data_IF_817814196890
#
_entry.id   IF_817814196890
#
_cell.length_a   1.000
_cell.length_b   1.000
_cell.length_c   1.000
_cell.angle_alpha   90.00
_cell.angle_beta   90.00
_cell.angle_gamma   90.00
#
_symmetry.space_group_name_H-M   'P 1'
#
loop_
_entity.id
_entity.type
_entity.pdbx_description
1 polymer ?
#
# COMPACT_ATOMS: atom_id res chain seq x y z
N UNK A 1 -11.60 51.56 -12.02
CA UNK A 1 -10.82 50.81 -12.26
C UNK A 1 -9.74 49.95 -11.31
N UNK A 2 -10.09 48.73 -11.84
CA UNK A 2 -9.77 47.41 -10.44
C UNK A 2 -8.43 47.60 -10.74
N UNK A 3 -7.55 47.69 -9.20
CA UNK A 3 -6.63 46.96 -8.51
C UNK A 3 -6.84 45.29 -8.26
N UNK A 4 -6.91 44.93 -9.87
CA UNK A 4 -6.72 43.31 -9.65
C UNK A 4 -6.29 42.53 -8.75
N UNK A 5 -6.73 41.92 -7.55
CA UNK A 5 -6.06 40.92 -7.31
C UNK A 5 -5.02 40.09 -8.01
N UNK A 6 -3.59 40.16 -7.27
CA UNK A 6 -2.69 39.28 -7.31
C UNK A 6 -1.90 39.05 -6.32
N UNK A 7 -2.94 38.49 -5.27
CA UNK A 7 -2.30 37.68 -4.33
C UNK A 7 -2.15 36.48 -5.31
N UNK A 8 -1.45 36.14 -5.80
CA UNK A 8 -1.33 34.35 -6.65
C UNK A 8 -0.47 33.69 -5.33
N UNK A 9 -1.54 32.89 -4.59
CA UNK A 9 -0.69 32.24 -3.48
C UNK A 9 0.24 31.42 -4.15
N UNK A 10 1.36 31.31 -4.16
CA UNK A 10 2.53 30.57 -4.56
C UNK A 10 2.72 29.55 -3.58
N UNK A 11 1.85 28.53 -3.83
CA UNK A 11 2.44 26.91 -3.39
C UNK A 11 3.42 26.79 -4.15
N UNK A 12 3.89 25.35 -3.70
CA UNK A 12 4.77 24.75 -4.48
C UNK A 12 3.87 23.77 -5.38
N UNK A 13 3.84 23.55 -6.71
CA UNK A 13 2.89 22.66 -7.65
C UNK A 13 3.17 21.25 -6.74
N UNK A 14 2.50 20.66 -6.38
CA UNK A 14 2.67 19.44 -5.70
C UNK A 14 3.07 17.85 -7.19
N UNK A 15 4.02 17.35 -6.51
CA UNK A 15 4.35 16.66 -7.16
C UNK A 15 3.53 15.46 -7.94
N UNK A 16 3.43 15.38 -9.24
CA UNK A 16 3.27 14.06 -9.63
C UNK A 16 3.48 12.87 -9.55
N UNK A 17 3.12 11.83 -8.76
CA UNK A 17 3.58 10.24 -9.19
C UNK A 17 3.20 9.82 -9.81
N UNK A 18 3.47 9.24 -10.92
CA UNK A 18 2.76 8.25 -12.11
C UNK A 18 3.23 6.87 -12.41
N UNK A 19 2.56 6.01 -11.68
CA UNK A 19 2.52 4.05 -11.79
C UNK A 19 1.92 3.94 -12.53
N UNK A 20 2.09 3.09 -13.15
CA UNK A 20 1.17 1.97 -13.58
C UNK A 20 0.35 0.88 -12.79
N UNK A 21 0.55 0.61 -11.62
CA UNK A 21 0.42 -0.41 -10.77
C UNK A 21 -0.69 0.63 -9.67
N UNK A 22 0.45 1.60 -9.17
CA UNK A 22 -0.31 2.13 -8.04
C UNK A 22 -1.33 3.63 -9.01
N UNK A 23 -2.31 2.70 -9.11
CA UNK A 23 -3.37 3.68 -9.95
C UNK A 23 -4.97 3.65 -9.58
N UNK A 24 -5.75 4.26 -9.59
CA UNK A 24 -7.25 3.96 -9.43
C UNK A 24 -7.53 3.32 -10.37
N UNK A 25 -8.56 2.18 -9.94
CA UNK A 25 -8.69 0.76 -11.10
C UNK A 25 -7.47 -0.03 -11.23
N UNK A 26 -6.61 0.37 -10.91
CA UNK A 26 -5.76 -1.12 -11.05
C UNK A 26 -6.07 -1.78 -10.58
N UNK A 27 -6.65 -3.12 -10.87
CA UNK A 27 -6.73 -4.61 -10.92
C UNK A 27 -5.99 -5.10 -10.33
N UNK A 28 -6.19 -6.58 -9.31
CA UNK A 28 -4.98 -7.55 -9.04
C UNK A 28 -5.83 -8.64 -8.43
N UNK A 29 -5.20 -10.16 -8.90
CA UNK A 29 -5.84 -11.22 -8.77
C UNK A 29 -4.78 -11.91 -8.12
N UNK A 30 -5.21 -12.86 -7.75
CA UNK A 30 -4.24 -13.80 -6.92
C UNK A 30 -4.45 -15.15 -5.66
N UNK A 31 -4.05 -15.37 -4.91
CA UNK A 31 -4.65 -16.13 -3.38
C UNK A 31 -4.31 -15.73 -2.37
N UNK A 32 -5.09 -16.08 -1.19
CA UNK A 32 -4.72 -16.31 0.08
C UNK A 32 -4.63 -17.82 0.68
N UNK A 33 -3.74 -17.61 1.24
CA UNK A 33 -3.65 -19.03 1.70
C UNK A 33 -3.62 -19.19 3.26
N UNK A 34 -3.92 -19.66 4.27
CA UNK A 34 -4.00 -20.00 5.28
C UNK A 34 -3.78 -21.86 5.25
N UNK A 35 -2.68 -22.04 6.08
CA UNK A 35 -1.88 -23.31 6.27
C UNK A 35 -2.23 -24.13 5.02
N UNK A 36 -3.08 -24.83 4.75
CA UNK A 36 -3.20 -26.06 3.79
C UNK A 36 -4.30 -25.54 2.21
N UNK A 37 -5.27 -24.40 3.08
CA UNK A 37 -6.39 -23.72 2.82
C UNK A 37 -6.24 -22.26 1.74
N UNK A 38 -6.15 -22.53 0.40
CA UNK A 38 -6.12 -21.29 -0.50
C UNK A 38 -7.72 -20.69 -0.91
N UNK A 39 -7.55 -19.43 -1.21
CA UNK A 39 -8.91 -18.83 -1.64
C UNK A 39 -8.36 -18.12 -2.60
N UNK A 40 -9.37 -17.56 -3.92
CA UNK A 40 -8.90 -16.61 -4.86
C UNK A 40 -9.31 -15.35 -4.25
N UNK A 41 -8.84 -14.26 -4.77
CA UNK A 41 -9.06 -13.04 -4.40
C UNK A 41 -8.77 -12.19 -5.39
N UNK A 42 -9.32 -11.38 -5.40
CA UNK A 42 -9.00 -9.97 -6.28
C UNK A 42 -9.41 -8.84 -5.75
N UNK A 43 -8.41 -7.62 -6.19
CA UNK A 43 -8.12 -6.55 -5.55
C UNK A 43 -8.52 -5.27 -6.73
N UNK A 44 -9.12 -4.54 -6.48
CA UNK A 44 -9.27 -3.53 -7.23
C UNK A 44 -9.37 -1.92 -6.14
N UNK A 45 -8.03 -1.52 -6.55
CA UNK A 45 -7.47 0.39 -6.11
C UNK A 45 -8.97 1.02 -6.51
N UNK A 46 -9.46 1.77 -5.26
CA UNK A 46 -10.39 2.56 -5.98
C UNK A 46 -9.91 4.38 -6.06
N UNK A 47 -9.12 4.87 -4.69
CA UNK A 47 -8.56 5.81 -4.68
C UNK A 47 -7.17 5.95 -4.27
N UNK A 48 -6.43 6.60 -4.77
CA UNK A 48 -4.62 7.56 -4.10
C UNK A 48 -4.59 8.10 -4.16
N UNK A 49 -4.94 8.65 -2.27
CA UNK A 49 -4.33 9.92 -1.98
C UNK A 49 -3.23 9.96 -1.26
N UNK A 50 -2.03 10.51 -2.15
CA UNK A 50 -0.40 10.48 -1.47
C UNK A 50 -0.73 11.36 -0.79
N UNK A 51 -1.14 12.34 -0.50
CA UNK A 51 -1.34 14.07 0.10
C UNK A 51 -1.66 12.94 1.87
N UNK A 52 -2.73 12.77 1.53
CA UNK A 52 -2.81 11.33 2.95
C UNK A 52 -2.04 10.42 3.53
N UNK A 53 -1.76 9.71 2.68
CA UNK A 53 -0.92 8.33 2.04
C UNK A 53 -1.86 7.65 2.20
N UNK A 54 -3.30 7.64 1.80
CA UNK A 54 -4.04 6.73 2.18
C UNK A 54 -4.15 5.79 0.37
N UNK A 55 -4.90 5.13 0.73
CA UNK A 55 -5.31 4.32 -0.37
C UNK A 55 -6.35 3.17 -0.35
N UNK A 56 -7.74 3.22 -1.20
CA UNK A 56 -8.56 2.53 -0.46
C UNK A 56 -8.98 1.88 -1.84
N UNK A 57 -9.90 0.81 -1.37
CA UNK A 57 -9.68 -0.59 -2.74
C UNK A 57 -11.02 -1.79 -2.09
N UNK A 58 -11.36 -2.38 -2.94
CA UNK A 58 -12.47 -3.62 -2.69
C UNK A 58 -11.15 -4.82 -2.58
N UNK A 59 -11.26 -5.46 -1.94
CA UNK A 59 -10.87 -7.12 -1.68
C UNK A 59 -12.21 -8.19 -1.62
N UNK A 60 -12.10 -8.86 -2.67
CA UNK A 60 -13.18 -10.08 -2.86
C UNK A 60 -12.73 -11.15 -2.43
N UNK A 61 -13.03 -12.32 -2.01
CA UNK A 61 -12.36 -13.36 -1.56
C UNK A 61 -13.59 -14.47 -2.02
N UNK A 62 -13.26 -15.49 -2.51
CA UNK A 62 -14.18 -16.79 -3.42
C UNK A 62 -13.86 -17.68 -2.43
N UNK A 63 -14.98 -18.35 -1.85
CA UNK A 63 -15.05 -19.67 -1.50
C UNK A 63 -14.44 -19.97 -0.44
N UNK A 64 -14.10 -18.41 0.81
CA UNK A 64 -13.94 -18.56 1.85
C UNK A 64 -15.24 -19.60 2.90
N UNK A 65 -16.50 -19.22 2.82
CA UNK A 65 -17.52 -20.03 3.73
C UNK A 65 -18.25 -20.80 2.83
N UNK A 66 -19.03 -21.81 3.11
CA UNK A 66 -20.17 -22.13 2.01
C UNK A 66 -21.56 -21.68 1.75
N UNK A 67 -21.45 -20.63 2.69
CA UNK A 67 -23.25 -19.86 2.71
C UNK A 67 -23.02 -18.42 1.68
N UNK A 68 -21.49 -18.02 1.47
CA UNK A 68 -21.17 -17.10 0.90
C UNK A 68 -20.25 -17.36 0.19
N UNK A 69 -20.26 -17.77 -1.32
CA UNK A 69 -19.57 -18.09 -2.16
C UNK A 69 -18.61 -16.88 -2.52
N UNK A 70 -18.73 -15.86 -2.80
CA UNK A 70 -18.17 -14.57 -2.55
C UNK A 70 -18.25 -13.05 -1.08
N UNK A 71 -17.16 -13.22 -1.43
CA UNK A 71 -17.33 -12.20 -0.07
C UNK A 71 -16.69 -10.57 -0.29
N UNK A 72 -17.61 -9.91 -0.27
CA UNK A 72 -16.36 -8.21 -0.72
C UNK A 72 -16.15 -7.46 0.36
N UNK A 73 -15.08 -6.75 0.96
CA UNK A 73 -15.21 -5.95 1.72
C UNK A 73 -14.66 -4.89 1.29
N UNK A 74 -14.89 -3.77 1.87
CA UNK A 74 -13.92 -2.33 1.55
C UNK A 74 -12.86 -2.09 2.48
N UNK A 75 -11.74 -2.08 2.12
CA UNK A 75 -10.52 -1.36 3.05
C UNK A 75 -10.20 -0.15 2.39
N UNK A 76 -9.57 0.25 3.46
CA UNK A 76 -8.45 1.12 3.57
C UNK A 76 -6.86 1.30 4.00
N UNK A 77 -6.03 1.51 3.12
CA UNK A 77 -4.45 1.74 3.13
C UNK A 77 -3.83 2.42 3.96
N UNK A 78 -3.03 2.23 4.40
CA UNK A 78 -1.72 3.73 4.96
C UNK A 78 -0.91 3.23 4.32
N UNK A 79 -0.34 4.29 3.22
CA UNK A 79 1.40 4.06 2.58
C UNK A 79 2.31 4.77 3.98
N UNK A 80 3.12 4.22 3.81
CA UNK A 80 4.38 4.02 4.80
C UNK A 80 5.48 4.48 3.95
N UNK A 81 6.41 4.26 3.40
CA UNK A 81 7.30 4.58 2.80
C UNK A 81 6.65 5.92 1.37
N UNK A 82 5.83 6.48 1.43
CA UNK A 82 5.01 7.57 0.41
C UNK A 82 6.36 7.94 -0.24
N UNK A 83 5.82 8.00 -1.86
CA UNK A 83 7.28 8.11 -2.60
C UNK A 83 6.98 10.09 -2.47
N UNK A 84 6.67 10.54 -2.33
CA UNK A 84 6.23 11.85 -1.88
C UNK A 84 7.27 12.46 -1.07
N UNK A 85 7.41 12.06 -0.11
CA UNK A 85 8.34 12.03 1.24
C UNK A 85 9.37 12.06 0.40
N UNK A 86 10.16 11.54 -0.68
CA UNK A 86 11.36 12.12 -0.79
C UNK A 86 11.71 12.60 -2.18
N UNK A 87 10.41 13.21 -2.88
CA UNK A 87 10.07 14.01 -4.02
C UNK A 87 10.55 15.52 -3.62
N UNK A 88 11.53 15.71 -4.22
CA UNK A 88 11.92 17.25 -4.01
C UNK A 88 11.07 18.11 -4.75
N UNK A 89 10.03 18.85 -4.46
CA UNK A 89 9.76 20.00 -4.35
C UNK A 89 10.34 20.92 -5.60
N UNK A 90 9.77 21.25 -6.65
CA UNK A 90 10.27 21.81 -7.86
C UNK A 90 11.52 23.26 -7.11
N UNK A 91 11.11 23.92 -6.05
CA UNK A 91 12.07 24.92 -5.55
C UNK A 91 12.61 24.95 -3.59
N UNK A 92 13.62 24.08 -3.68
CA UNK A 92 14.17 24.04 -2.81
C UNK A 92 14.11 25.22 -1.51
N UNK A 93 14.14 26.25 -2.30
CA UNK A 93 14.77 28.11 -1.41
C UNK A 93 13.51 28.23 -1.60
N UNK A 94 12.18 27.87 -1.59
CA UNK A 94 10.84 28.30 -1.15
C UNK A 94 9.78 27.55 -0.62
N UNK A 95 10.21 26.60 0.51
CA UNK A 95 9.59 26.21 1.22
C UNK A 95 8.64 27.25 2.44
N UNK A 96 7.20 27.52 1.64
CA UNK A 96 6.22 28.23 2.44
C UNK A 96 5.52 27.45 3.50
N UNK A 97 5.40 27.89 5.01
CA UNK A 97 4.92 27.38 5.85
C UNK A 97 3.82 26.60 5.61
N UNK A 98 3.10 27.45 3.96
CA UNK A 98 2.03 27.14 3.97
C UNK A 98 1.58 25.49 2.89
N UNK A 99 3.10 25.18 2.50
CA UNK A 99 3.16 23.91 1.47
C UNK A 99 2.53 23.06 2.57
N UNK A 100 2.06 22.12 1.44
CA UNK A 100 1.35 20.74 1.50
C UNK A 100 2.43 19.74 2.96
N UNK A 101 1.96 19.79 4.16
CA UNK A 101 2.65 18.30 4.62
C UNK A 101 2.02 17.34 4.43
N UNK A 102 2.62 16.42 3.66
CA UNK A 102 2.59 15.18 3.54
C UNK A 102 2.08 14.23 4.90
N UNK A 103 1.08 13.43 5.30
CA UNK A 103 1.08 12.93 6.33
C UNK A 103 1.98 11.53 6.31
N UNK A 104 2.64 10.91 7.46
CA UNK A 104 3.46 10.00 7.64
C UNK A 104 3.09 9.05 7.89
N UNK A 105 2.87 7.64 8.06
CA UNK A 105 2.83 6.92 8.69
C UNK A 105 4.13 5.90 9.00
N UNK A 106 4.25 5.55 10.18
CA UNK A 106 5.73 4.89 10.68
C UNK A 106 5.20 3.50 10.33
N UNK A 107 6.48 2.34 9.89
CA UNK A 107 6.13 0.90 10.08
C UNK A 107 5.56 0.48 11.31
N UNK A 108 5.72 0.96 12.54
CA UNK A 108 5.36 0.55 13.77
C UNK A 108 3.95 1.08 13.56
N UNK A 109 2.79 -0.03 14.07
CA UNK A 109 1.47 0.24 13.83
C UNK A 109 0.38 1.43 14.72
N UNK A 110 -0.23 2.11 14.40
CA UNK A 110 0.34 3.48 15.20
C UNK A 110 -1.36 3.28 15.95
N UNK A 111 -2.21 2.54 15.26
CA UNK A 111 -3.70 2.22 15.80
C UNK A 111 -3.88 1.50 16.40
N UNK A 112 -4.02 1.39 17.75
CA UNK A 112 -4.36 0.82 19.09
C UNK A 112 -5.35 -0.77 18.89
N UNK A 113 -6.38 -0.25 18.28
CA UNK A 113 -7.33 -0.99 18.01
C UNK A 113 -6.97 -2.40 17.09
N UNK A 114 -6.11 -1.69 16.52
CA UNK A 114 -5.89 -3.12 15.23
C UNK A 114 -5.04 -4.33 16.08
N UNK A 115 -4.90 -3.66 17.52
CA UNK A 115 -3.82 -5.29 18.44
C UNK A 115 -2.59 -5.25 18.48
N UNK A 116 -2.25 -4.91 17.00
CA UNK A 116 -0.34 -4.85 16.68
C UNK A 116 0.50 -4.09 17.91
N UNK A 117 1.94 -4.62 17.57
CA UNK A 117 2.49 -4.12 19.21
C UNK A 117 3.83 -4.37 18.20
N UNK A 118 5.24 -3.36 18.50
CA UNK A 118 6.35 -3.38 18.00
C UNK A 118 6.64 -4.52 17.69
N UNK A 119 7.15 -5.69 18.29
CA UNK A 119 7.48 -7.29 18.34
C UNK A 119 6.83 -8.22 16.75
N UNK A 120 5.40 -7.60 17.18
CA UNK A 120 4.60 -7.80 15.78
C UNK A 120 4.85 -7.52 14.60
N UNK A 121 4.91 -6.34 14.64
CA UNK A 121 4.99 -5.44 13.60
C UNK A 121 6.60 -6.05 13.02
N UNK A 122 7.75 -6.16 13.67
CA UNK A 122 8.66 -6.46 13.13
C UNK A 122 8.99 -8.13 12.71
N UNK A 123 8.17 -9.16 13.45
CA UNK A 123 8.05 -10.04 12.85
C UNK A 123 7.58 -10.64 11.40
N UNK A 124 6.11 -9.58 11.41
CA UNK A 124 5.59 -9.33 9.79
C UNK A 124 6.31 -8.91 8.71
N UNK A 125 7.33 -7.81 9.17
CA UNK A 125 7.88 -6.84 7.92
C UNK A 125 9.59 -7.86 7.54
N UNK A 126 9.89 -8.82 8.93
CA UNK A 126 10.68 -9.10 8.53
C UNK A 126 10.36 -10.80 7.44
N UNK A 127 9.38 -11.03 8.12
CA UNK A 127 8.77 -12.28 7.23
C UNK A 127 8.77 -11.79 5.67
N UNK A 128 7.73 -10.66 5.12
CA UNK A 128 7.72 -10.23 4.12
C UNK A 128 9.23 -9.61 3.52
N UNK A 129 10.53 -9.13 3.80
CA UNK A 129 11.49 -8.33 3.23
C UNK A 129 12.73 -9.95 3.37
N UNK A 130 12.37 -10.78 3.78
CA UNK A 130 13.19 -11.42 3.63
C UNK A 130 14.46 -11.65 4.85
N UNK A 131 14.21 -10.95 6.03
CA UNK A 131 15.09 -10.08 7.00
C UNK A 131 15.02 -11.08 8.07
N UNK A 132 14.67 -12.15 8.20
CA UNK A 132 14.35 -13.21 9.46
C UNK A 132 15.93 -13.32 10.20
N UNK A 133 16.85 -13.03 9.62
CA UNK A 133 18.12 -13.64 10.01
C UNK A 133 18.79 -11.98 11.59
N UNK A 134 18.41 -10.98 10.77
CA UNK A 134 18.41 -9.67 10.99
C UNK A 134 17.85 -9.62 12.50
N UNK A 135 19.10 -9.02 13.72
CA UNK A 135 18.60 -8.45 14.75
C UNK A 135 17.54 -7.59 15.02
N UNK A 136 16.71 -7.03 15.76
CA UNK A 136 15.86 -6.06 15.92
C UNK A 136 16.46 -5.10 15.49
N UNK A 137 17.74 -4.79 16.32
CA UNK A 137 17.98 -3.45 16.01
C UNK A 137 18.50 -2.93 14.52
N UNK A 138 19.52 -3.89 13.81
CA UNK A 138 20.10 -3.79 12.49
C UNK A 138 18.45 -3.64 11.51
N UNK A 139 17.49 -4.47 11.90
CA UNK A 139 16.26 -4.22 10.95
C UNK A 139 15.56 -2.80 11.29
N UNK A 140 15.48 -2.56 12.43
CA UNK A 140 14.94 -0.69 13.07
C UNK A 140 15.69 -0.01 11.31
N UNK A 141 17.26 0.17 11.62
CA UNK A 141 17.75 0.96 11.25
C UNK A 141 17.77 0.54 9.10
N UNK A 142 17.23 -0.85 8.82
CA UNK A 142 16.72 -0.69 7.20
C UNK A 142 15.41 0.01 7.35
N UNK A 143 14.41 -0.38 8.07
CA UNK A 143 13.25 0.61 8.11
C UNK A 143 13.59 1.83 7.79
N UNK A 144 14.65 2.03 8.37
CA UNK A 144 14.35 3.33 8.64
C UNK A 144 15.26 3.98 7.39
N UNK A 145 16.19 3.29 6.53
CA UNK A 145 16.67 3.46 5.20
C UNK A 145 15.54 3.41 4.07
N UNK A 146 14.63 2.40 4.16
CA UNK A 146 13.12 2.45 3.21
C UNK A 146 12.39 3.45 3.85
N UNK A 147 12.35 4.09 4.86
CA UNK A 147 11.06 4.88 5.24
C UNK A 147 12.12 6.44 4.26
N UNK A 148 13.43 6.76 4.27
CA UNK A 148 13.84 7.54 3.32
C UNK A 148 14.38 7.23 2.07
N UNK A 149 13.85 6.54 1.74
CA UNK A 149 13.62 5.95 0.12
C UNK A 149 15.51 5.79 0.06
N UNK A 150 16.29 5.01 0.07
CA UNK A 150 17.58 4.73 0.95
C UNK A 150 17.60 3.54 -0.02
N UNK A 151 16.61 2.61 0.30
CA UNK A 151 16.61 1.52 0.67
C UNK A 151 15.30 1.06 0.17
N UNK A 152 15.31 -0.09 -0.95
CA UNK A 152 14.16 -0.56 -1.39
C UNK A 152 12.66 -0.07 -2.38
N UNK A 153 13.76 1.17 -3.35
CA UNK A 153 13.19 2.03 -3.76
C UNK A 153 11.90 1.42 -4.97
N UNK A 154 12.08 0.04 -5.53
CA UNK A 154 10.66 -0.56 -6.08
C UNK A 154 9.49 -1.29 -5.40
N UNK A 155 9.82 -0.70 -4.11
CA UNK A 155 8.59 -1.08 -3.16
C UNK A 155 8.13 -0.27 -2.29
N UNK A 156 6.58 -0.29 -2.37
CA UNK A 156 5.53 0.24 -1.41
C UNK A 156 5.20 -0.87 -0.84
N UNK A 157 5.47 0.20 0.74
CA UNK A 157 5.06 -0.63 2.07
C UNK A 157 3.88 -0.05 2.22
N UNK A 158 3.01 -1.18 2.97
CA UNK A 158 1.39 -0.50 2.81
C UNK A 158 0.82 -1.41 4.55
N UNK A 159 -0.38 -1.10 5.14
CA UNK A 159 -1.11 -1.74 6.36
C UNK A 159 -2.43 -1.68 5.71
N UNK A 160 -3.15 -2.38 5.35
CA UNK A 160 -4.40 -2.43 4.50
C UNK A 160 -5.57 -2.64 5.55
N UNK A 161 -6.61 -2.16 5.98
CA UNK A 161 -7.88 -2.46 6.96
C UNK A 161 -9.06 -2.80 6.16
N UNK A 162 -9.56 -3.81 6.27
CA UNK A 162 -11.18 -3.60 5.75
C UNK A 162 -12.07 -3.03 7.16
N UNK A 163 -12.79 -2.21 6.32
CA UNK A 163 -13.82 -1.43 7.60
C UNK A 163 -15.35 -2.07 6.95
N UNK A 164 -15.53 -1.85 6.01
CA UNK A 164 -16.78 -3.08 5.94
C UNK A 164 -17.48 -3.99 4.65
N UNK A 165 -18.17 -4.64 4.78
CA UNK A 165 -18.66 -5.48 3.66
C UNK A 165 -19.49 -4.68 2.68
N UNK A 166 -19.29 -5.03 1.44
CA UNK A 166 -20.47 -4.79 0.65
C UNK A 166 -21.19 -5.93 -0.13
N UNK A 167 -22.34 -5.81 -0.23
CA UNK A 167 -23.32 -4.65 -0.41
C UNK A 167 -23.47 -4.21 0.87
N UNK A 168 -24.28 -4.22 2.19
CA UNK A 168 -24.73 -4.31 3.69
C UNK A 168 -23.38 -4.11 4.25
N UNK A 169 -22.84 -2.63 4.40
CA UNK A 169 -21.88 -2.24 5.18
C UNK A 169 -22.13 -2.34 6.92
N UNK A 170 -23.66 -2.76 7.10
CA UNK A 170 -23.91 -3.05 8.50
C UNK A 170 -23.97 -4.45 9.17
N UNK A 171 -23.73 -5.14 8.00
CA UNK A 171 -22.91 -6.50 8.51
C UNK A 171 -21.52 -6.51 9.01
N UNK A 172 -20.98 -7.01 10.30
CA UNK A 172 -19.88 -7.12 11.18
C UNK A 172 -19.11 -7.71 11.78
N UNK A 173 -20.02 -9.22 10.92
CA UNK A 173 -19.71 -10.86 11.28
C UNK A 173 -20.36 -11.43 10.32
N UNK A 174 -19.27 -12.38 10.08
CA UNK A 174 -20.02 -13.80 8.81
C UNK A 174 -19.38 -15.08 9.55
N UNK A 175 -20.50 -16.01 9.16
CA UNK A 175 -20.68 -17.16 10.11
C UNK A 175 -19.05 -17.87 9.21
N UNK A 176 -17.96 -18.17 10.13
CA UNK A 176 -17.06 -18.59 9.70
C UNK A 176 -15.94 -17.90 9.17
N UNK A 177 -15.81 -16.75 9.33
CA UNK A 177 -14.86 -15.71 8.88
C UNK A 177 -14.89 -14.04 9.32
N UNK A 178 -13.57 -14.12 9.42
CA UNK A 178 -13.84 -12.56 10.21
C UNK A 178 -12.51 -11.15 9.48
N UNK A 179 -13.08 -9.99 9.19
CA UNK A 179 -12.39 -9.18 8.51
C UNK A 179 -11.48 -8.30 9.44
N UNK A 180 -11.99 -8.49 10.55
CA UNK A 180 -11.19 -7.65 11.98
C UNK A 180 -10.12 -7.30 12.04
N UNK A 181 -9.00 -8.30 11.65
CA UNK A 181 -7.62 -8.15 11.80
C UNK A 181 -7.28 -6.89 10.19
N UNK A 182 -5.85 -6.83 10.01
CA UNK A 182 -5.56 -6.07 8.96
C UNK A 182 -3.86 -6.67 7.75
N UNK A 183 -3.72 -6.46 7.04
CA UNK A 183 -2.87 -6.62 6.10
C UNK A 183 -1.70 -6.08 5.99
N UNK A 184 -0.50 -6.64 6.60
CA UNK A 184 0.83 -6.09 6.20
C UNK A 184 1.15 -6.06 4.86
N UNK A 185 1.14 -5.32 3.63
CA UNK A 185 1.55 -5.33 2.24
C UNK A 185 3.05 -4.75 1.78
N UNK A 186 3.46 -5.40 1.06
CA UNK A 186 4.90 -4.54 0.39
C UNK A 186 4.10 -5.10 -1.58
N UNK A 187 4.23 -4.04 -2.30
CA UNK A 187 3.95 -3.61 -3.35
C UNK A 187 5.07 -3.61 -4.28
N UNK A 188 5.73 -3.93 -5.62
CA UNK A 188 6.28 -4.15 -6.24
C UNK A 188 5.98 -3.02 -7.64
N UNK A 189 6.61 -1.53 -7.15
CA UNK A 189 5.83 -0.22 -8.28
C UNK A 189 7.28 -0.48 -9.44
N UNK A 190 8.20 -1.72 -9.35
CA UNK A 190 9.05 -1.37 -10.56
C UNK A 190 10.02 -0.31 -9.80
N UNK A 191 10.96 -0.01 -10.21
CA UNK A 191 11.93 0.90 -10.58
C UNK A 191 12.20 2.48 -12.02
N UNK A 192 11.33 2.94 -11.13
CA UNK A 192 11.91 4.41 -12.23
C UNK A 192 13.26 4.36 -12.42
N UNK A 193 13.09 3.51 -13.72
CA UNK A 193 14.14 4.27 -14.79
C UNK A 193 13.97 5.71 -14.71
N UNK A 194 14.87 6.06 -14.23
CA UNK A 194 15.92 7.53 -14.60
C UNK A 194 16.48 7.03 -15.90
N UNK A 195 15.59 7.49 -16.96
CA UNK A 195 16.59 7.48 -18.45
C UNK A 195 17.96 7.16 -18.38
N UNK A 196 18.81 6.22 -18.08
CA UNK A 196 20.21 5.81 -18.65
C UNK A 196 20.18 4.61 -19.43
N UNK A 197 20.11 5.14 -20.74
CA UNK A 197 20.25 4.12 -21.61
C UNK A 197 21.82 3.43 -22.07
N UNK A 198 22.02 3.07 -20.44
CA UNK A 198 23.93 2.32 -20.13
C UNK A 198 24.00 1.53 -19.44
N UNK A 199 22.82 1.05 -19.08
CA UNK A 199 23.14 -0.49 -17.61
C UNK A 199 22.55 -1.44 -18.24
N UNK A 200 23.20 -2.34 -18.53
CA UNK A 200 22.74 -3.97 -18.79
C UNK A 200 21.81 -4.17 -17.31
N UNK A 201 20.78 -5.01 -17.62
CA UNK A 201 20.10 -5.60 -16.48
C UNK A 201 20.55 -6.53 -16.17
N UNK A 202 21.26 -5.67 -14.90
CA UNK A 202 21.68 -7.25 -13.88
C UNK A 202 20.95 -6.69 -12.52
N UNK A 203 19.41 -7.02 -12.50
CA UNK A 203 19.34 -7.60 -10.80
C UNK A 203 18.01 -8.67 -11.67
N UNK A 204 18.47 -9.91 -11.47
CA UNK A 204 17.38 -10.97 -11.28
C UNK A 204 16.32 -10.67 -9.90
N UNK A 205 15.24 -10.11 -9.61
CA UNK A 205 14.40 -10.37 -9.43
C UNK A 205 13.53 -10.73 -9.59
N UNK A 206 13.42 -12.14 -9.01
CA UNK A 206 12.67 -12.95 -8.93
C UNK A 206 10.87 -13.13 -8.90
N UNK A 207 10.75 -11.60 -8.38
CA UNK A 207 9.53 -11.28 -8.46
C UNK A 207 8.86 -9.95 -9.68
N UNK A 208 8.26 -9.54 -10.41
CA UNK A 208 7.65 -9.16 -11.51
C UNK A 208 6.99 -7.97 -11.09
N UNK A 209 7.67 -6.36 -11.20
CA UNK A 209 6.85 -5.69 -11.39
C UNK A 209 5.32 -5.64 -11.38
N UNK A 210 4.28 -4.86 -10.46
CA UNK A 210 2.91 -5.35 -9.89
C UNK A 210 2.68 -6.19 -9.00
N UNK A 211 3.22 -7.16 -8.68
CA UNK A 211 3.26 -8.13 -7.58
C UNK A 211 2.82 -7.70 -6.61
N UNK A 212 2.12 -8.13 -5.92
CA UNK A 212 1.56 -7.51 -4.20
C UNK A 212 1.94 -8.85 -2.95
N UNK A 213 2.70 -8.77 -2.41
CA UNK A 213 2.38 -9.63 -1.39
C UNK A 213 1.96 -9.32 0.44
N UNK A 214 1.75 -10.22 0.97
CA UNK A 214 0.81 -9.33 2.30
C UNK A 214 1.13 -11.09 2.99
N UNK A 215 0.88 -10.30 4.11
CA UNK A 215 0.49 -11.15 5.62
C UNK A 215 -0.56 -10.63 6.00
N UNK A 216 -1.55 -11.60 6.49
CA UNK A 216 -2.57 -11.42 7.48
C UNK A 216 -2.42 -11.20 9.03
N UNK A 217 -2.92 -9.96 9.72
CA UNK A 217 -2.77 -10.20 11.21
C UNK A 217 -4.20 -10.20 12.12
N UNK A 218 -4.72 -10.87 12.53
CA UNK A 218 -5.07 -10.71 13.77
C UNK A 218 -5.16 -11.47 14.96
N UNK A 219 -5.18 -10.84 16.26
CA UNK A 219 -4.58 -11.73 17.54
C UNK A 219 -4.99 -13.07 17.78
N UNK A 220 -6.52 -13.71 17.08
CA UNK A 220 -6.91 -14.68 17.29
C UNK A 220 -6.64 -15.69 16.14
N UNK A 221 -6.55 -15.42 15.27
CA UNK A 221 -6.57 -16.07 13.57
C UNK A 221 -4.72 -16.84 14.05
N UNK A 222 -4.89 -17.81 12.51
CA UNK A 222 -3.38 -17.99 12.17
C UNK A 222 -2.39 -17.62 12.05
N UNK A 223 -0.58 -17.10 12.40
CA UNK A 223 -0.32 -16.12 12.06
C UNK A 223 0.11 -16.63 10.89
N UNK A 224 0.60 -15.40 9.85
CA UNK A 224 0.95 -15.21 8.66
C UNK A 224 0.26 -16.07 7.38
N UNK A 225 -0.84 -15.58 7.57
CA UNK A 225 -2.08 -16.44 6.21
C UNK A 225 -1.58 -15.32 5.49
N UNK A 226 -0.66 -15.85 4.07
CA UNK A 226 -0.35 -15.23 3.00
C UNK A 226 -1.28 -14.79 1.96
N UNK A 227 -1.10 -13.42 1.79
CA UNK A 227 -1.87 -12.72 0.56
C UNK A 227 -0.81 -12.60 -0.69
N UNK A 228 -0.94 -13.22 -2.08
CA UNK A 228 -0.04 -13.24 -2.74
C UNK A 228 -0.81 -12.60 -4.25
N UNK A 229 -0.73 -11.43 -4.73
CA UNK A 229 -1.56 -11.03 -6.17
C UNK A 229 -0.61 -10.57 -7.01
N UNK A 230 -1.09 -10.40 -8.36
CA UNK A 230 -0.65 -9.96 -9.27
C UNK A 230 -1.49 -8.92 -10.14
N UNK A 231 -1.01 -7.65 -10.50
CA UNK A 231 -1.44 -6.86 -11.71
C UNK A 231 -1.92 -7.51 -12.87
N UNK A 232 -3.51 -6.99 -13.13
CA UNK A 232 -4.26 -7.52 -14.61
C UNK A 232 -3.86 -6.00 -15.78
N UNK A 233 -3.26 -6.38 -16.07
CA UNK A 233 -2.84 -5.62 -17.29
C UNK A 233 -4.20 -5.14 -17.92
N UNK A 234 -4.63 -3.73 -18.28
CA UNK A 234 -5.92 -3.35 -18.80
C UNK A 234 -5.66 -2.31 -19.85
N UNK A 235 -4.34 -2.41 -20.36
CA UNK A 235 -3.55 -1.89 -22.27
C UNK A 235 -4.17 -0.45 -21.57
N UNK A 236 -3.97 0.45 -20.80
CA UNK A 236 -4.25 1.89 -20.56
C UNK A 236 -5.81 2.36 -21.24
N UNK A 237 -6.86 1.20 -20.69
CA UNK A 237 -8.17 1.50 -20.49
C UNK A 237 -8.71 1.31 -18.88
N UNK A 238 -8.45 2.63 -18.30
CA UNK A 238 -8.65 3.09 -16.97
C UNK A 238 -9.59 4.62 -16.75
N UNK A 239 -10.30 4.71 -16.67
CA UNK A 239 -11.42 6.03 -16.08
C UNK A 239 -10.95 6.39 -15.28
N UNK A 240 -10.29 7.39 -14.56
CA UNK A 240 -9.55 8.13 -14.02
C UNK A 240 -10.67 9.26 -13.54
N UNK A 241 -11.10 9.84 -12.60
CA UNK A 241 -12.05 10.52 -11.94
C UNK A 241 -10.85 10.95 -11.03
N UNK A 242 -10.62 12.42 -10.87
CA UNK A 242 -9.94 13.24 -10.22
C UNK A 242 -11.18 14.00 -9.35
N UNK A 243 -11.39 14.40 -8.20
CA UNK A 243 -12.58 14.64 -7.44
C UNK A 243 -11.27 16.39 -6.89
N UNK A 244 -11.67 17.11 -7.47
CA UNK A 244 -10.95 18.66 -7.17
C UNK A 244 -11.52 19.35 -5.65
#
# INVERSE_FOLDING_TARGET
FDAYNYQVRNHNKVPRFMNSYLRSNAVYVGEQQSGKSRFHIKVELKSIDLMNSVVTGFLQISGLTEDHSEIITCFKGEIINNPMNTYLWQDREKKSPNDYKVRNFSFITENKQWGSFIKNDFEHWKKLTGSSTLSDEQFQQRLERISRGEEDQQYLYMRWKEEFLLPDSRIKQISGASFEGFYYIVMNIGSEDHVNYSAPYVHSTTISPGSISGLYYHKSSEKFQSLSLRYVEDRGVSNTFQFY
#
